data_IF_835584430721
#
_entry.id   IF_835584430721
#
_cell.length_a   1.000
_cell.length_b   1.000
_cell.length_c   1.000
_cell.angle_alpha   90.00
_cell.angle_beta   90.00
_cell.angle_gamma   90.00
#
_symmetry.space_group_name_H-M   'P 1'
#
loop_
_entity.id
_entity.type
_entity.pdbx_description
1 polymer ?
#
# COMPACT_ATOMS: atom_id res chain seq x y z
N UNK A 1 33.59 28.76 17.23
CA UNK A 1 33.51 27.20 16.75
C UNK A 1 32.09 26.84 16.65
N UNK A 2 30.97 27.49 16.05
CA UNK A 2 29.78 26.87 15.47
C UNK A 2 29.87 25.49 14.98
N UNK A 3 28.97 24.51 15.90
CA UNK A 3 29.14 23.10 15.18
C UNK A 3 27.69 23.05 14.25
N UNK A 4 27.30 23.76 12.63
CA UNK A 4 26.79 23.09 11.83
C UNK A 4 26.12 22.02 12.14
N UNK A 5 25.32 21.80 12.78
CA UNK A 5 24.66 19.99 12.86
C UNK A 5 24.12 20.32 11.39
N UNK A 6 24.27 19.95 10.03
CA UNK A 6 24.09 19.31 8.94
C UNK A 6 22.93 18.41 9.17
N UNK A 7 21.57 19.31 9.28
CA UNK A 7 20.41 18.31 9.44
C UNK A 7 20.70 17.16 7.82
N UNK A 8 21.04 16.04 7.90
CA UNK A 8 20.53 15.69 6.95
C UNK A 8 19.07 15.06 7.13
N UNK A 9 18.62 15.54 5.87
CA UNK A 9 17.24 15.20 5.48
C UNK A 9 17.46 13.54 4.92
N UNK A 10 17.40 12.79 6.23
CA UNK A 10 17.25 11.66 6.22
C UNK A 10 16.26 10.88 5.61
N UNK A 11 14.88 11.36 4.59
CA UNK A 11 13.91 10.74 4.37
C UNK A 11 13.98 10.24 3.32
N UNK A 12 13.66 8.79 3.50
CA UNK A 12 13.37 8.21 1.99
C UNK A 12 12.40 8.46 0.88
N UNK A 13 11.64 9.46 0.73
CA UNK A 13 10.66 10.18 0.38
C UNK A 13 11.10 10.26 -1.38
N UNK A 14 10.24 9.34 -2.61
CA UNK A 14 10.29 9.77 -3.62
C UNK A 14 12.01 8.89 -4.16
N UNK A 15 12.41 8.07 -2.96
CA UNK A 15 13.16 7.43 -3.40
C UNK A 15 13.56 6.49 -4.74
N UNK A 16 12.20 6.25 -5.25
CA UNK A 16 11.83 5.09 -6.34
C UNK A 16 11.75 3.61 -5.80
N UNK A 17 11.53 3.17 -4.28
CA UNK A 17 11.85 1.98 -4.11
C UNK A 17 10.69 1.80 -3.55
N UNK A 18 9.53 0.91 -4.30
CA UNK A 18 8.26 0.97 -3.13
C UNK A 18 8.03 -0.23 -2.65
N UNK A 19 7.30 -0.60 -1.31
CA UNK A 19 7.29 -1.85 -0.45
C UNK A 19 5.47 -1.81 -0.83
N UNK A 20 5.94 -3.06 -0.96
CA UNK A 20 4.01 -4.13 -0.78
C UNK A 20 3.64 -4.63 0.22
N UNK A 21 3.15 -4.11 1.25
CA UNK A 21 2.63 -5.00 2.77
C UNK A 21 2.42 -6.13 2.59
N UNK A 22 2.43 -7.43 3.69
CA UNK A 22 1.63 -8.31 4.08
C UNK A 22 0.46 -8.33 4.89
N UNK A 23 -0.46 -8.00 4.64
CA UNK A 23 -2.40 -7.65 4.69
C UNK A 23 -1.97 -8.31 6.24
N UNK A 24 -2.51 -7.91 7.26
CA UNK A 24 -2.36 -7.94 8.74
C UNK A 24 -4.02 -8.12 9.52
N UNK A 25 -4.95 -7.28 8.54
CA UNK A 25 -6.24 -6.94 9.26
C UNK A 25 -7.07 -8.09 9.55
N UNK A 26 -6.75 -9.32 8.85
CA UNK A 26 -7.75 -11.05 8.82
C UNK A 26 -6.97 -11.89 7.98
N UNK A 27 -7.49 -13.19 8.07
CA UNK A 27 -7.43 -13.65 7.41
C UNK A 27 -7.84 -14.42 6.04
N UNK A 28 -9.38 -13.35 5.48
CA UNK A 28 -9.89 -13.14 4.19
C UNK A 28 -9.28 -12.06 3.47
N UNK A 29 -8.60 -11.41 3.76
CA UNK A 29 -8.43 -10.17 2.64
C UNK A 29 -7.25 -10.64 1.87
N UNK A 30 -7.23 -11.00 0.70
CA UNK A 30 -6.12 -11.86 -0.59
C UNK A 30 -5.94 -11.06 -0.99
N UNK A 31 -6.33 -9.81 -1.63
CA UNK A 31 -6.48 -8.65 -2.00
C UNK A 31 -4.91 -8.49 -2.07
N UNK A 32 -4.59 -7.71 -3.27
CA UNK A 32 -2.87 -6.68 -2.88
C UNK A 32 -3.29 -5.40 -3.65
N UNK A 33 -2.64 -4.64 -3.39
CA UNK A 33 -2.55 -3.46 -4.01
C UNK A 33 -1.97 -3.23 -5.41
N UNK A 34 -1.05 -3.95 -5.72
CA UNK A 34 -0.46 -4.11 -6.76
C UNK A 34 0.10 -5.58 -7.64
N UNK A 35 -0.35 -5.94 -8.55
CA UNK A 35 -0.74 -7.76 -9.16
C UNK A 35 0.96 -7.67 -9.61
N UNK A 36 1.29 -8.90 -9.89
CA UNK A 36 2.28 -9.05 -10.56
C UNK A 36 2.94 -8.42 -12.15
N UNK A 37 2.01 -7.93 -12.73
CA UNK A 37 1.58 -8.03 -14.19
C UNK A 37 2.13 -6.27 -13.76
N UNK A 38 0.77 -5.17 -12.71
CA UNK A 38 1.16 -4.15 -12.65
C UNK A 38 3.01 -3.66 -12.19
N UNK A 39 3.07 -4.42 -11.56
CA UNK A 39 4.89 -4.61 -11.08
C UNK A 39 5.55 -4.80 -11.62
N UNK A 40 5.38 -5.58 -12.95
CA UNK A 40 6.12 -6.00 -14.05
C UNK A 40 6.05 -4.65 -15.01
N UNK A 41 5.31 -3.76 -15.56
CA UNK A 41 4.97 -2.90 -15.76
C UNK A 41 5.90 -2.01 -15.37
N UNK A 42 5.43 -1.17 -14.26
CA UNK A 42 6.51 -0.73 -13.07
C UNK A 42 7.67 -0.62 -13.23
N UNK A 43 8.42 -1.80 -13.14
CA UNK A 43 9.84 -2.34 -13.45
C UNK A 43 10.12 -2.59 -14.90
N UNK A 44 9.85 -3.22 -15.40
CA UNK A 44 10.04 -3.34 -17.20
C UNK A 44 9.56 -2.26 -17.98
N UNK A 45 8.43 -2.15 -17.92
CA UNK A 45 7.53 -1.30 -18.95
C UNK A 45 7.96 -0.81 -19.91
N UNK A 46 8.57 0.46 -19.29
CA UNK A 46 8.89 1.54 -19.86
C UNK A 46 9.56 2.55 -19.85
N UNK A 47 11.35 2.54 -19.52
CA UNK A 47 11.88 3.81 -19.05
C UNK A 47 11.93 4.09 -17.60
N UNK A 48 12.89 3.81 -16.78
CA UNK A 48 13.12 3.81 -15.65
C UNK A 48 13.13 5.50 -15.68
N UNK A 49 13.29 6.60 -16.45
CA UNK A 49 12.97 7.75 -16.26
C UNK A 49 11.42 8.58 -16.02
N UNK A 50 10.29 7.48 -16.68
CA UNK A 50 8.90 8.01 -16.52
C UNK A 50 8.24 7.51 -15.66
N UNK A 51 8.33 6.69 -14.54
CA UNK A 51 8.04 6.23 -13.46
C UNK A 51 8.19 6.71 -12.18
N UNK A 52 9.77 6.79 -12.72
CA UNK A 52 10.46 6.97 -11.12
C UNK A 52 10.47 5.86 -10.29
N UNK A 53 10.05 4.57 -10.65
CA UNK A 53 10.22 3.92 -10.15
C UNK A 53 11.54 2.30 -10.37
N UNK A 54 12.60 2.46 -9.25
CA UNK A 54 13.68 1.36 -9.49
C UNK A 54 13.17 0.30 -8.91
N UNK A 55 13.21 -0.50 -7.88
CA UNK A 55 12.52 -1.10 -7.21
C UNK A 55 11.26 -1.35 -6.56
N UNK A 56 10.89 -2.77 -6.11
CA UNK A 56 9.45 -3.24 -6.00
C UNK A 56 9.84 -4.18 -4.68
N UNK A 57 9.78 -4.24 -3.17
CA UNK A 57 10.17 -5.01 -2.30
C UNK A 57 8.62 -5.40 -2.07
N UNK A 58 8.60 -7.08 -2.26
CA UNK A 58 7.11 -7.28 -1.43
C UNK A 58 7.45 -8.01 -0.29
N UNK A 59 6.93 -7.81 0.96
CA UNK A 59 6.51 -8.98 2.54
C UNK A 59 6.08 -10.45 1.64
N UNK A 60 7.03 -10.97 1.99
CA UNK A 60 6.19 -12.97 2.08
C UNK A 60 4.74 -12.94 2.29
N UNK A 61 4.09 -13.71 1.97
CA UNK A 61 2.99 -13.72 2.18
C UNK A 61 1.92 -15.09 2.07
N UNK A 62 1.55 -15.73 2.51
CA UNK A 62 0.80 -16.83 2.27
C UNK A 62 -0.36 -16.98 2.47
N UNK A 63 -1.17 -15.27 2.29
CA UNK A 63 -2.82 -15.46 2.22
C UNK A 63 -3.29 -14.57 1.43
N UNK A 64 -2.13 -13.88 0.63
CA UNK A 64 -1.90 -12.92 -1.07
C UNK A 64 -2.66 -13.88 -1.65
N UNK A 65 -3.51 -13.13 -3.03
CA UNK A 65 -4.04 -14.11 -4.00
C UNK A 65 -3.01 -14.33 -4.74
N UNK A 66 -1.63 -13.69 -5.06
CA UNK A 66 -0.70 -13.74 -5.49
C UNK A 66 0.77 -14.15 -4.59
N UNK A 67 1.09 -15.37 -5.61
CA UNK A 67 2.00 -15.93 -4.49
C UNK A 67 3.24 -15.39 -5.11
N UNK A 68 4.52 -15.23 -3.85
CA UNK A 68 5.79 -14.63 -3.96
C UNK A 68 6.36 -14.79 -5.31
N UNK A 69 6.42 -16.37 -5.70
CA UNK A 69 6.93 -16.64 -7.38
C UNK A 69 6.68 -15.55 -8.11
N UNK A 70 5.36 -15.18 -7.98
CA UNK A 70 4.79 -14.43 -9.40
C UNK A 70 5.46 -12.94 -9.56
N UNK A 71 5.33 -12.53 -7.91
CA UNK A 71 6.05 -11.38 -8.07
C UNK A 71 7.43 -11.12 -8.51
N UNK A 72 8.21 -12.21 -7.93
CA UNK A 72 9.52 -12.62 -8.74
C UNK A 72 10.32 -12.79 -10.11
N UNK A 73 8.91 -13.29 -10.67
CA UNK A 73 8.97 -13.86 -12.04
C UNK A 73 8.47 -11.95 -12.78
N UNK A 74 7.63 -11.35 -12.40
CA UNK A 74 7.63 -9.76 -12.44
C UNK A 74 8.64 -8.85 -12.14
N UNK A 75 10.28 -9.53 -11.77
CA UNK A 75 11.15 -8.15 -11.28
C UNK A 75 11.11 -8.02 -10.05
N UNK A 76 10.60 -8.68 -9.04
CA UNK A 76 10.25 -7.79 -7.66
C UNK A 76 11.66 -8.83 -6.66
N UNK A 77 11.71 -8.03 -5.65
CA UNK A 77 12.38 -8.63 -4.71
C UNK A 77 11.21 -9.08 -3.18
N UNK A 78 11.66 -10.28 -3.07
CA UNK A 78 10.88 -10.66 -2.03
C UNK A 78 11.76 -10.36 -0.79
N UNK A 79 11.06 -9.46 0.47
CA UNK A 79 12.02 -9.32 2.03
C UNK A 79 10.72 -9.17 2.86
N UNK A 80 11.38 -9.44 4.29
CA UNK A 80 10.33 -8.96 5.48
C UNK A 80 10.85 -7.45 5.70
N UNK A 81 11.71 -6.96 4.93
CA UNK A 81 12.07 -5.95 5.61
C UNK A 81 12.17 -4.91 4.61
N UNK A 82 11.26 -4.20 4.62
CA UNK A 82 10.56 -2.35 4.00
C UNK A 82 11.09 -1.39 4.33
N UNK A 83 12.24 -1.03 5.08
CA UNK A 83 13.19 0.07 5.70
C UNK A 83 13.55 0.52 4.40
N UNK A 84 14.21 0.38 3.54
CA UNK A 84 14.58 0.99 2.39
C UNK A 84 13.43 1.75 1.79
N UNK A 85 12.77 0.99 1.87
CA UNK A 85 11.26 2.03 0.47
C UNK A 85 10.56 2.96 1.38
N UNK A 86 10.84 4.02 -0.04
CA UNK A 86 10.36 5.27 0.08
C UNK A 86 8.69 5.50 0.50
N UNK A 87 8.23 4.88 -0.35
CA UNK A 87 6.74 4.51 -0.67
C UNK A 87 6.33 3.02 -0.04
N UNK A 88 5.36 2.91 0.90
CA UNK A 88 4.46 1.31 0.86
C UNK A 88 3.23 1.16 1.12
N UNK A 89 2.94 0.61 0.19
CA UNK A 89 1.29 0.15 -0.64
C UNK A 89 0.92 -0.89 0.19
N UNK A 90 -0.26 -0.85 0.87
CA UNK A 90 -1.18 -1.56 1.10
C UNK A 90 -2.89 -1.20 0.79
N UNK A 91 -3.68 -2.72 0.77
CA UNK A 91 -5.04 -2.83 0.76
C UNK A 91 -5.58 -2.08 2.19
N UNK A 92 -5.24 -2.31 3.06
CA UNK A 92 -6.17 -2.09 4.45
C UNK A 92 -5.01 -1.15 5.09
N UNK A 93 -5.28 -0.68 6.78
CA UNK A 93 -4.20 -0.46 7.87
C UNK A 93 -3.25 -1.42 7.65
N UNK A 94 -2.17 -0.76 8.23
CA UNK A 94 -1.22 -2.10 8.84
C UNK A 94 -0.84 -1.87 10.42
N UNK A 95 -0.56 -2.99 11.05
CA UNK A 95 -0.66 -2.64 12.46
C UNK A 95 0.78 -1.25 12.70
N UNK A 96 -0.11 -1.06 14.02
CA UNK A 96 0.93 0.59 14.78
C UNK A 96 2.70 -0.29 14.50
N UNK A 97 2.85 -0.75 15.01
CA UNK A 97 4.35 -1.27 15.02
C UNK A 97 4.89 -1.69 13.60
N UNK A 98 4.10 -1.11 12.26
CA UNK A 98 4.54 -1.95 11.18
C UNK A 98 5.23 -0.37 10.80
N UNK A 99 4.42 0.87 11.05
CA UNK A 99 4.96 2.20 10.92
C UNK A 99 6.24 2.35 10.35
N UNK A 100 6.89 3.10 9.71
CA UNK A 100 7.99 3.23 9.32
C UNK A 100 8.66 4.83 9.81
N UNK A 101 8.94 5.65 10.25
CA UNK A 101 9.22 7.00 9.97
C UNK A 101 9.61 7.31 9.07
N UNK A 102 9.18 8.94 8.63
CA UNK A 102 9.26 9.62 7.54
C UNK A 102 10.02 8.69 6.44
N UNK A 103 8.54 7.58 5.91
CA UNK A 103 7.79 7.51 4.97
C UNK A 103 6.60 7.99 4.35
N UNK A 104 6.67 7.16 3.14
CA UNK A 104 5.38 7.91 2.54
C UNK A 104 4.07 6.15 2.82
N UNK A 105 3.07 6.00 2.86
CA UNK A 105 1.91 5.25 3.37
C UNK A 105 1.18 5.24 2.01
N UNK A 106 0.52 4.22 1.07
CA UNK A 106 -0.53 4.55 0.72
C UNK A 106 -1.69 3.54 0.53
N UNK A 107 -2.46 3.21 1.73
CA UNK A 107 -3.79 2.62 1.82
C UNK A 107 -5.51 2.92 2.17
N UNK A 108 -6.35 2.41 2.46
CA UNK A 108 -7.73 2.53 2.93
C UNK A 108 -7.35 2.90 4.30
N UNK A 109 -7.02 4.20 4.84
CA UNK A 109 -6.93 4.43 6.25
C UNK A 109 -7.75 4.68 7.40
N UNK A 110 -8.96 4.92 6.55
CA UNK A 110 -10.46 5.10 7.42
C UNK A 110 -10.47 6.44 8.32
N UNK A 111 -9.17 7.03 8.60
CA UNK A 111 -9.14 7.83 9.09
C UNK A 111 -10.23 9.17 8.76
N UNK A 112 -10.28 9.83 7.72
CA UNK A 112 -10.87 11.15 7.06
C UNK A 112 -12.10 11.13 7.79
N UNK A 113 -13.08 10.07 8.49
CA UNK A 113 -14.50 10.21 8.97
C UNK A 113 -14.13 10.49 10.73
N UNK A 114 -13.16 10.88 11.37
CA UNK A 114 -13.10 10.68 12.62
C UNK A 114 -13.62 9.51 13.40
N UNK A 115 -13.49 8.42 12.67
CA UNK A 115 -14.05 6.90 13.74
C UNK A 115 -13.26 6.71 14.78
N UNK A 116 -13.16 6.67 16.10
CA UNK A 116 -12.64 6.43 17.09
C UNK A 116 -11.60 5.53 17.23
N UNK A 117 -12.14 4.53 16.16
CA UNK A 117 -11.17 3.20 15.88
C UNK A 117 -10.24 3.44 15.48
N UNK A 118 -10.07 4.24 14.16
CA UNK A 118 -9.19 4.31 13.87
C UNK A 118 -8.06 5.50 14.25
N UNK A 119 -8.29 6.43 14.97
CA UNK A 119 -7.59 7.96 15.38
C UNK A 119 -6.01 7.42 16.22
N UNK A 120 -5.95 6.12 16.60
CA UNK A 120 -4.70 6.07 16.97
C UNK A 120 -3.46 5.22 15.98
N UNK A 121 -4.03 4.92 14.99
CA UNK A 121 -3.21 5.10 13.37
C UNK A 121 -2.85 6.73 13.40
N UNK A 122 -3.84 7.47 13.10
CA UNK A 122 -3.49 8.44 12.72
C UNK A 122 -2.68 9.63 13.36
N UNK A 123 -2.81 9.19 15.06
CA UNK A 123 -2.00 9.60 16.09
C UNK A 123 -0.03 9.07 15.54
N UNK A 124 -0.32 8.09 15.24
CA UNK A 124 1.14 7.17 15.25
C UNK A 124 1.62 7.48 14.08
N UNK A 125 0.58 7.94 12.94
CA UNK A 125 1.20 8.30 11.63
C UNK A 125 1.86 10.06 11.85
N UNK A 126 1.08 10.82 12.47
CA UNK A 126 1.45 12.24 13.25
C UNK A 126 2.83 11.79 13.74
N UNK A 127 3.35 11.58 14.90
CA UNK A 127 4.12 11.25 15.56
C UNK A 127 5.38 10.47 14.90
N UNK A 128 5.26 9.71 13.64
CA UNK A 128 6.46 9.35 12.57
C UNK A 128 6.36 9.93 11.73
N UNK A 129 5.81 11.12 11.81
CA UNK A 129 6.20 12.17 10.15
C UNK A 129 5.77 11.35 9.14
N UNK A 130 5.22 10.51 9.27
CA UNK A 130 4.81 9.60 7.87
C UNK A 130 3.43 10.64 6.64
N UNK A 131 4.07 10.23 5.71
CA UNK A 131 2.95 11.38 4.35
C UNK A 131 2.15 10.14 3.99
N UNK A 132 1.08 10.28 4.53
CA UNK A 132 -0.27 9.57 4.29
C UNK A 132 -0.95 9.38 2.93
N UNK A 133 -1.31 8.66 2.09
CA UNK A 133 -1.95 8.79 0.72
C UNK A 133 -3.14 7.77 0.99
N UNK A 134 -4.18 8.92 1.52
CA UNK A 134 -5.72 7.89 1.46
C UNK A 134 -5.98 7.82 0.30
N UNK A 135 -6.10 6.18 -0.30
CA UNK A 135 -7.41 5.90 -1.00
C UNK A 135 -8.19 6.14 -1.21
N UNK A 136 -9.27 6.42 -0.28
CA UNK A 136 -10.44 7.00 -0.33
C UNK A 136 -10.76 8.17 -1.23
N UNK A 137 -9.70 9.23 -0.63
CA UNK A 137 -9.72 10.59 -0.91
C UNK A 137 -9.09 11.07 -2.84
N UNK A 138 -8.39 9.64 -3.26
CA UNK A 138 -8.25 9.79 -4.40
C UNK A 138 -9.31 10.31 -5.50
N UNK A 139 -9.61 11.03 -6.08
CA UNK A 139 -10.91 11.34 -7.20
C UNK A 139 -9.90 12.48 -8.72
N UNK A 140 -10.95 11.87 -9.51
CA UNK A 140 -10.46 12.95 -10.70
C UNK A 140 -10.89 14.14 -10.30
N UNK A 141 -10.40 15.02 -11.63
CA UNK A 141 -10.76 16.10 -11.93
C UNK A 141 -12.67 16.47 -11.70
N UNK A 142 -13.47 15.33 -11.97
CA UNK A 142 -14.61 15.16 -11.98
C UNK A 142 -15.15 15.22 -9.99
N UNK A 143 -14.32 15.05 -9.01
CA UNK A 143 -14.84 14.88 -8.17
C UNK A 143 -15.03 12.95 -8.35
N UNK A 144 -15.25 12.26 -9.19
CA UNK A 144 -15.53 10.97 -8.90
C UNK A 144 -14.28 9.90 -8.10
N UNK A 145 -14.26 9.56 -7.70
CA UNK A 145 -13.33 8.27 -6.88
C UNK A 145 -12.67 7.90 -7.50
N UNK A 146 -11.26 7.39 -7.70
CA UNK A 146 -10.38 6.46 -8.67
C UNK A 146 -11.06 5.15 -8.33
N UNK A 147 -10.05 4.83 -6.39
CA UNK A 147 -10.16 3.43 -6.29
C UNK A 147 -11.05 3.16 -5.74
N UNK A 148 -11.94 2.04 -6.48
CA UNK A 148 -13.32 1.61 -5.76
C UNK A 148 -13.41 0.04 -5.89
N UNK A 149 -13.84 -0.51 -5.21
CA UNK A 149 -14.10 -1.66 -5.50
C UNK A 149 -15.92 -2.67 -6.34
N UNK A 150 -16.38 -1.45 -6.13
CA UNK A 150 -18.20 -1.91 -6.33
C UNK A 150 -18.32 -2.80 -7.59
N UNK A 151 -17.61 -2.58 -8.53
CA UNK A 151 -17.97 -3.99 -9.57
C UNK A 151 -18.39 -5.23 -9.15
N UNK A 152 -16.44 -5.81 -8.61
CA UNK A 152 -16.40 -6.61 -7.86
C UNK A 152 -17.22 -7.17 -6.81
N UNK A 153 -17.60 -5.66 -5.44
CA UNK A 153 -18.45 -6.05 -4.41
C UNK A 153 -19.92 -6.24 -5.26
N UNK A 154 -20.69 -6.06 -6.04
CA UNK A 154 -21.79 -6.37 -6.69
C UNK A 154 -21.89 -7.52 -7.26
N UNK A 155 -21.07 -8.01 -7.86
CA UNK A 155 -20.78 -9.42 -8.31
C UNK A 155 -20.82 -10.85 -7.41
N UNK A 156 -20.03 -10.09 -6.44
CA UNK A 156 -20.01 -11.27 -5.17
C UNK A 156 -21.59 -11.28 -4.22
N UNK A 157 -21.85 -10.28 -4.09
CA UNK A 157 -22.91 -9.71 -3.16
C UNK A 157 -24.35 -10.52 -4.02
N UNK A 158 -24.09 -10.75 -5.52
CA UNK A 158 -25.06 -11.71 -6.66
C UNK A 158 -25.06 -12.84 -6.13
N UNK A 159 -23.82 -13.40 -5.99
CA UNK A 159 -23.69 -14.63 -5.80
C UNK A 159 -23.74 -15.48 -4.41
N UNK A 160 -23.42 -14.67 -3.49
CA UNK A 160 -23.49 -14.70 -2.18
C UNK A 160 -25.38 -14.83 -1.59
N UNK A 161 -26.04 -13.93 -2.36
CA UNK A 161 -27.80 -13.72 -2.80
C UNK A 161 -28.15 -15.04 -2.95
N UNK A 162 -27.84 -15.21 -4.22
CA UNK A 162 -28.47 -16.75 -5.19
C UNK A 162 -28.03 -17.90 -4.43
N UNK A 163 -27.02 -18.12 -3.71
CA UNK A 163 -26.41 -19.13 -2.94
C UNK A 163 -27.18 -19.04 -1.71
N UNK A 164 -27.95 -18.01 -0.94
CA UNK A 164 -28.84 -18.15 -0.10
C UNK A 164 -30.04 -18.86 -0.10
N UNK A 165 -30.42 -18.10 -1.67
CA UNK A 165 -31.72 -18.02 -1.84
C UNK A 165 -32.21 -19.56 -2.44
N UNK A 166 -30.96 -20.02 -2.41
CA UNK A 166 -30.84 -22.41 -2.39
C UNK A 166 -31.09 -23.07 -1.93
N UNK A 167 -30.70 -22.44 -0.38
CA UNK A 167 -30.63 -23.41 0.88
C UNK A 167 -31.86 -23.26 1.23
#
# INVERSE_FOLDING_TARGET
>A
MGSETTERNDTLLGNGVIGILAETVNMWERRAPLTPSHCARLVLGGGKRESGVNRIIVQPSTKRIHHDAQYEDAGCEISEDLSECGLIVGIKQPKLEMILPDRAYAFFSHTHKAQKENMPLLDKIMEERVSLFDYELIVDDDGKRMLAFGKFAGRAGLIDFLHGLGQ
#
